data_IF_478229645915
#
_entry.id   IF_478229645915
#
_cell.length_a   1.000
_cell.length_b   1.000
_cell.length_c   1.000
_cell.angle_alpha   90.00
_cell.angle_beta   90.00
_cell.angle_gamma   90.00
#
_symmetry.space_group_name_H-M   'P 1'
#
loop_
_entity.id
_entity.type
_entity.pdbx_description
1 polymer ?
#
# COMPACT_ATOMS: atom_id res chain seq x y z
N UNK A 1 24.12 -13.80 8.59
CA UNK A 1 22.91 -14.62 8.02
C UNK A 1 24.37 -16.03 6.82
N UNK A 2 23.96 -16.88 7.00
CA UNK A 2 24.77 -18.03 6.10
C UNK A 2 23.79 -18.78 5.25
N UNK A 3 24.56 -19.48 4.53
CA UNK A 3 23.64 -19.99 3.65
C UNK A 3 24.44 -21.42 3.15
N UNK A 4 23.90 -22.79 3.59
CA UNK A 4 24.26 -23.65 3.42
C UNK A 4 24.68 -23.99 2.04
N UNK A 5 25.21 -24.84 1.54
CA UNK A 5 25.15 -25.97 -0.14
C UNK A 5 23.90 -26.24 -0.51
N UNK A 6 23.11 -26.81 0.19
CA UNK A 6 21.63 -27.11 0.40
C UNK A 6 20.76 -26.06 0.49
N UNK A 7 20.94 -24.79 0.18
CA UNK A 7 20.15 -23.57 0.53
C UNK A 7 19.77 -23.22 2.18
N UNK A 8 20.01 -23.81 2.97
CA UNK A 8 19.71 -23.87 3.75
C UNK A 8 19.95 -22.49 4.94
N UNK A 9 18.61 -21.14 5.00
CA UNK A 9 19.06 -19.97 5.54
C UNK A 9 19.85 -20.57 7.58
N UNK A 10 20.80 -20.23 7.68
CA UNK A 10 21.58 -19.98 9.16
C UNK A 10 21.58 -18.99 9.92
N UNK A 11 20.88 -18.74 11.04
CA UNK A 11 21.13 -17.59 11.80
C UNK A 11 22.26 -18.41 13.09
N UNK A 12 22.79 -17.90 13.07
CA UNK A 12 24.16 -18.45 14.54
C UNK A 12 24.27 -20.14 13.88
N UNK A 13 24.22 -20.57 13.24
CA UNK A 13 24.47 -21.92 12.82
C UNK A 13 23.28 -23.06 12.75
N UNK A 14 21.98 -21.93 13.40
CA UNK A 14 20.63 -22.59 12.90
C UNK A 14 19.97 -22.64 12.11
N UNK A 15 19.38 -23.45 11.63
CA UNK A 15 18.33 -23.76 10.64
C UNK A 15 17.25 -22.48 10.64
N UNK A 16 16.74 -22.04 10.19
CA UNK A 16 15.94 -21.22 9.42
C UNK A 16 14.72 -21.77 8.48
N UNK A 17 13.44 -21.86 9.29
CA UNK A 17 12.73 -22.28 8.28
C UNK A 17 11.74 -20.87 7.77
N UNK A 18 11.62 -20.34 8.67
CA UNK A 18 10.52 -18.91 8.42
C UNK A 18 11.09 -17.75 7.98
N UNK A 19 11.48 -16.56 6.92
CA UNK A 19 11.56 -15.25 7.20
C UNK A 19 10.79 -14.31 7.43
N UNK A 20 9.95 -13.85 8.58
CA UNK A 20 8.72 -12.93 8.85
C UNK A 20 9.46 -11.78 8.51
N UNK A 21 9.16 -11.01 7.86
CA UNK A 21 9.70 -9.36 7.34
C UNK A 21 9.08 -8.32 8.48
N UNK A 22 9.30 -7.80 9.29
CA UNK A 22 8.88 -6.35 10.07
C UNK A 22 9.88 -5.49 9.58
N UNK A 23 10.82 -5.48 8.54
CA UNK A 23 11.43 -3.95 8.05
C UNK A 23 11.11 -4.77 6.44
N UNK A 24 12.03 -4.09 5.73
CA UNK A 24 12.80 -3.77 4.55
C UNK A 24 11.63 -3.93 3.70
N UNK A 25 10.51 -2.70 3.59
CA UNK A 25 9.65 -1.77 3.10
C UNK A 25 9.62 -0.61 2.80
N UNK A 26 10.63 0.11 3.36
CA UNK A 26 11.66 1.98 2.87
C UNK A 26 13.01 1.21 2.97
N UNK A 27 13.63 2.23 1.78
CA UNK A 27 14.53 2.61 1.33
C UNK A 27 15.80 2.69 2.81
N UNK A 28 15.26 3.60 3.93
CA UNK A 28 15.90 3.77 5.18
C UNK A 28 16.28 2.44 5.70
N UNK A 29 15.57 1.11 5.26
CA UNK A 29 15.99 -0.45 5.86
C UNK A 29 17.41 -0.85 5.15
N UNK A 30 17.61 0.15 4.23
CA UNK A 30 18.59 -0.33 3.13
C UNK A 30 20.17 0.49 3.09
N UNK A 31 20.46 1.25 4.18
CA UNK A 31 21.19 1.88 4.48
C UNK A 31 23.14 1.95 3.80
N UNK A 32 22.90 0.41 3.16
CA UNK A 32 24.38 0.42 2.47
C UNK A 32 23.98 -0.83 1.89
N UNK A 33 25.36 -1.70 1.17
CA UNK A 33 24.69 -3.28 0.79
C UNK A 33 24.78 -4.11 0.95
N UNK A 34 25.43 -4.06 2.24
CA UNK A 34 25.26 -5.59 3.24
C UNK A 34 23.86 -5.96 3.54
N UNK A 35 22.83 -4.39 3.49
CA UNK A 35 21.44 -5.12 4.03
C UNK A 35 20.70 -5.54 2.61
N UNK A 36 20.86 -5.20 1.48
CA UNK A 36 20.77 -5.62 0.42
C UNK A 36 21.39 -6.86 0.27
N UNK A 37 22.65 -6.96 0.96
CA UNK A 37 23.58 -8.62 0.15
C UNK A 37 22.80 -9.30 1.26
N UNK A 38 22.25 -9.17 2.45
CA UNK A 38 21.33 -9.58 3.84
C UNK A 38 19.67 -10.34 2.73
N UNK A 39 19.32 -9.08 2.18
CA UNK A 39 18.08 -9.92 1.43
C UNK A 39 18.08 -10.67 0.64
N UNK A 40 19.05 -9.93 -0.27
CA UNK A 40 19.18 -11.27 -1.38
C UNK A 40 19.83 -13.13 -0.89
N UNK A 41 20.24 -13.12 0.12
CA UNK A 41 20.58 -14.16 0.66
C UNK A 41 19.49 -15.00 1.16
N UNK A 42 18.46 -14.17 2.08
CA UNK A 42 17.69 -14.56 2.43
C UNK A 42 16.55 -15.11 1.37
N UNK A 43 16.33 -14.12 0.39
CA UNK A 43 15.57 -14.87 -0.94
C UNK A 43 16.03 -16.36 -1.64
N UNK A 44 17.70 -16.09 -1.66
CA UNK A 44 18.44 -17.42 -2.54
C UNK A 44 17.86 -18.28 -1.35
N UNK A 45 17.90 -18.63 0.10
CA UNK A 45 17.61 -19.65 0.75
C UNK A 45 16.41 -20.60 0.56
N UNK A 46 15.82 -21.99 0.86
CA UNK A 46 15.10 -22.37 1.38
C UNK A 46 13.59 -22.33 2.69
N UNK A 47 14.24 -21.04 3.29
CA UNK A 47 13.27 -19.98 3.92
C UNK A 47 11.98 -19.77 3.90
N UNK A 48 10.46 -19.93 4.17
CA UNK A 48 9.40 -19.47 3.70
C UNK A 48 9.39 -18.07 3.83
N UNK A 49 9.31 -17.21 2.98
CA UNK A 49 9.39 -15.95 3.33
C UNK A 49 7.82 -15.57 3.19
N UNK A 50 7.81 -14.23 4.21
CA UNK A 50 6.47 -13.95 4.57
C UNK A 50 6.68 -12.01 4.94
N UNK A 51 6.38 -11.63 3.20
CA UNK A 51 6.56 -11.67 1.76
C UNK A 51 7.67 -12.30 1.37
N UNK A 52 7.79 -13.09 0.41
CA UNK A 52 8.71 -13.18 -0.76
C UNK A 52 8.55 -12.05 -1.86
N UNK A 53 9.80 -11.81 -2.52
CA UNK A 53 10.14 -10.57 -3.31
C UNK A 53 9.33 -10.12 -4.06
N UNK A 54 8.74 -11.56 -4.82
CA UNK A 54 7.42 -10.54 -5.76
C UNK A 54 6.24 -10.79 -5.04
N UNK A 55 5.67 -11.44 -4.06
CA UNK A 55 4.66 -10.45 -3.43
C UNK A 55 4.73 -9.25 -2.82
N UNK A 56 6.21 -8.59 -2.87
CA UNK A 56 6.17 -7.45 -1.98
C UNK A 56 6.29 -6.43 -3.37
N UNK A 57 6.75 -6.97 -4.86
CA UNK A 57 6.49 -6.42 -5.84
C UNK A 57 5.10 -6.09 -6.35
N UNK A 58 4.34 -7.59 -6.23
CA UNK A 58 2.60 -7.18 -6.49
C UNK A 58 1.98 -6.35 -5.15
N UNK A 59 2.76 -5.87 -4.11
CA UNK A 59 1.42 -4.74 -3.54
C UNK A 59 2.25 -3.15 -4.21
N UNK A 60 3.33 -3.11 -4.76
CA UNK A 60 3.59 -1.90 -5.68
C UNK A 60 1.95 -1.43 -5.93
N UNK A 61 2.32 0.30 -5.70
CA UNK A 61 1.30 1.01 -6.58
C UNK A 61 1.63 0.78 -7.54
N UNK A 62 2.23 1.00 -8.16
CA UNK A 62 1.99 0.22 -9.94
C UNK A 62 1.34 -0.63 -10.08
N UNK A 63 1.78 -1.76 -9.45
CA UNK A 63 0.83 -2.94 -9.63
C UNK A 63 -0.43 -3.01 -9.78
N UNK A 64 -1.15 -2.28 -8.32
CA UNK A 64 -2.49 -1.95 -7.81
C UNK A 64 -2.77 -1.13 -9.57
N UNK A 65 -2.32 -0.06 -10.01
CA UNK A 65 -2.76 0.98 -10.79
C UNK A 65 -2.93 -0.01 -12.08
N UNK A 66 -1.89 -1.24 -12.37
CA UNK A 66 -2.60 -2.13 -13.61
C UNK A 66 -3.28 -2.87 -14.02
N UNK A 67 -3.39 -3.69 -12.23
CA UNK A 67 -4.77 -4.30 -11.95
C UNK A 67 -6.22 -3.78 -12.40
N UNK A 68 -6.30 -2.07 -12.45
CA UNK A 68 -7.69 -1.85 -12.44
C UNK A 68 -7.84 -1.64 -14.14
N UNK A 69 -6.75 -1.53 -15.31
CA UNK A 69 -6.47 -1.48 -16.44
C UNK A 69 -7.73 -2.56 -17.10
N UNK A 70 -7.88 -2.28 -17.98
CA UNK A 70 -9.02 -3.31 -18.51
C UNK A 70 -8.85 -4.51 -19.08
N UNK A 71 -9.13 -5.76 -18.25
CA UNK A 71 -9.24 -7.28 -18.51
C UNK A 71 -7.81 -7.59 -17.79
N UNK A 72 -7.45 -7.01 -16.82
CA UNK A 72 -6.26 -7.32 -16.23
C UNK A 72 -6.07 -7.55 -15.11
N UNK A 73 -7.54 -8.03 -14.22
CA UNK A 73 -7.53 -8.77 -13.11
C UNK A 73 -8.55 -9.72 -13.65
N UNK A 74 -9.10 -10.11 -14.94
CA UNK A 74 -9.34 -11.14 -15.46
C UNK A 74 -8.04 -11.69 -16.49
N UNK A 75 -7.09 -11.42 -15.85
CA UNK A 75 -6.47 -12.77 -16.69
C UNK A 75 -5.78 -13.24 -15.34
N UNK A 76 -6.05 -12.86 -13.83
CA UNK A 76 -5.74 -13.24 -13.26
C UNK A 76 -6.50 -13.88 -11.85
N UNK A 77 -7.29 -13.94 -12.18
CA UNK A 77 -9.31 -14.03 -11.39
C UNK A 77 -10.09 -14.86 -12.15
N UNK A 78 -10.14 -16.19 -12.30
CA UNK A 78 -10.29 -16.78 -13.54
C UNK A 78 -12.37 -17.03 -13.45
N UNK A 79 -12.62 -16.81 -12.03
CA UNK A 79 -14.55 -16.51 -12.22
C UNK A 79 -14.54 -15.32 -12.57
N UNK A 80 -15.40 -15.29 -13.25
CA UNK A 80 -16.07 -13.77 -13.53
C UNK A 80 -16.83 -13.10 -12.80
N UNK A 81 -17.86 -13.57 -11.97
CA UNK A 81 -17.80 -12.97 -10.51
C UNK A 81 -17.03 -12.31 -9.62
N UNK A 82 -16.26 -12.97 -9.66
CA UNK A 82 -15.01 -12.59 -7.97
C UNK A 82 -14.26 -11.21 -9.20
N UNK A 83 -13.86 -11.71 -10.23
CA UNK A 83 -12.81 -10.44 -10.93
C UNK A 83 -14.12 -9.17 -11.18
N UNK A 84 -15.67 -9.01 -10.95
CA UNK A 84 -16.28 -8.35 -10.80
C UNK A 84 -16.23 -7.92 -9.67
N UNK A 85 -16.73 -8.53 -8.78
CA UNK A 85 -16.69 -8.05 -6.92
C UNK A 85 -15.33 -7.69 -7.08
N UNK A 86 -13.98 -7.88 -7.36
CA UNK A 86 -12.94 -6.97 -6.57
C UNK A 86 -12.59 -5.61 -7.77
N UNK A 87 -13.00 -5.60 -8.87
CA UNK A 87 -13.47 -3.99 -9.80
C UNK A 87 -14.16 -3.39 -9.07
N UNK A 88 -15.13 -3.73 -8.57
CA UNK A 88 -15.85 -2.70 -7.33
C UNK A 88 -15.35 -2.54 -6.36
N UNK A 89 -14.10 -2.53 -6.19
CA UNK A 89 -13.43 -1.77 -4.83
C UNK A 89 -12.39 -1.06 -5.00
N UNK A 90 -12.67 -1.08 -6.69
CA UNK A 90 -11.60 -0.16 -7.43
C UNK A 90 -10.94 1.05 -7.11
N UNK A 91 -10.53 2.53 -6.78
CA UNK A 91 -11.15 3.64 -7.21
C UNK A 91 -10.47 3.59 -8.40
N UNK A 92 -10.68 5.36 -9.17
CA UNK A 92 -9.63 5.54 -10.15
C UNK A 92 -8.41 5.20 -10.17
N UNK A 93 -7.36 4.62 -10.76
CA UNK A 93 -6.28 4.55 -11.02
C UNK A 93 -5.20 4.80 -12.28
N UNK A 94 -4.29 5.65 -12.07
CA UNK A 94 -3.78 6.13 -13.50
C UNK A 94 -2.38 5.91 -13.64
N UNK A 95 -1.95 5.68 -14.69
CA UNK A 95 -0.64 5.67 -15.23
C UNK A 95 -0.53 7.40 -15.75
N UNK A 96 0.44 7.79 -15.35
CA UNK A 96 1.08 9.35 -15.93
C UNK A 96 2.54 9.16 -16.98
N UNK A 97 3.01 8.00 -16.51
CA UNK A 97 4.51 7.94 -17.23
C UNK A 97 4.87 8.14 -18.86
N UNK A 98 3.60 8.72 -19.53
CA UNK A 98 3.58 8.82 -20.89
C UNK A 98 3.43 10.25 -21.35
N UNK A 99 3.52 11.02 -22.16
CA UNK A 99 2.83 11.77 -23.11
C UNK A 99 1.68 11.84 -23.99
N UNK A 100 0.66 10.91 -23.81
CA UNK A 100 -0.23 10.67 -24.41
C UNK A 100 -1.23 11.77 -24.17
N UNK A 101 -2.02 12.04 -25.06
CA UNK A 101 -3.41 13.35 -24.41
C UNK A 101 -3.75 12.85 -23.53
N UNK A 102 -3.84 11.54 -23.37
CA UNK A 102 -4.86 11.31 -21.76
C UNK A 102 -4.38 11.70 -20.70
N UNK A 103 -2.83 10.97 -20.69
CA UNK A 103 -1.94 11.31 -19.69
C UNK A 103 -2.09 13.32 -18.98
N UNK A 104 -1.63 13.79 -20.10
CA UNK A 104 -1.76 14.70 -20.12
C UNK A 104 -2.91 15.99 -19.83
N UNK A 105 -4.12 15.42 -20.27
CA UNK A 105 -5.63 15.85 -19.74
C UNK A 105 -5.81 15.31 -18.41
N UNK A 106 -5.15 13.74 -17.81
CA UNK A 106 -5.44 13.57 -16.48
C UNK A 106 -4.63 14.62 -15.73
N UNK A 107 -3.04 14.47 -16.23
CA UNK A 107 -2.36 15.61 -15.19
C UNK A 107 -2.75 17.30 -15.20
N UNK A 108 -3.17 17.46 -16.53
CA UNK A 108 -3.94 19.07 -16.09
C UNK A 108 -5.52 19.38 -15.19
N UNK A 109 -6.11 17.87 -15.33
CA UNK A 109 -7.43 17.56 -14.24
C UNK A 109 -7.07 17.45 -12.99
N UNK A 110 -5.52 16.91 -13.23
CA UNK A 110 -5.10 17.04 -11.20
C UNK A 110 -4.57 18.08 -11.15
N UNK A 111 -4.07 18.97 -11.50
CA UNK A 111 -3.71 20.30 -11.20
C UNK A 111 -5.02 21.24 -11.08
N UNK A 112 -5.58 21.48 -11.85
CA UNK A 112 -7.29 21.73 -11.56
C UNK A 112 -7.74 21.76 -10.85
N UNK A 113 -8.20 20.20 -10.00
CA UNK A 113 -8.64 19.80 -8.93
C UNK A 113 -8.14 19.35 -8.16
N UNK A 114 -7.04 19.36 -7.09
CA UNK A 114 -6.41 18.82 -6.41
C UNK A 114 -6.42 18.43 -5.39
N UNK A 115 -7.96 18.27 -5.37
CA UNK A 115 -8.51 18.16 -4.15
C UNK A 115 -9.59 16.43 -4.36
N UNK A 116 -9.24 16.03 -5.76
CA UNK A 116 -9.67 15.29 -6.31
C UNK A 116 -8.49 13.75 -6.73
N UNK A 117 -7.71 14.30 -6.38
CA UNK A 117 -6.19 13.66 -6.76
C UNK A 117 -5.52 13.45 -5.50
N UNK A 118 -4.70 11.96 -5.22
CA UNK A 118 -3.66 11.99 -4.94
C UNK A 118 -2.44 11.06 -5.45
N UNK A 119 -1.46 11.75 -5.75
CA UNK A 119 -0.21 11.35 -6.11
C UNK A 119 0.79 10.69 -5.77
N UNK A 120 0.83 9.36 -5.79
CA UNK A 120 1.85 8.49 -5.04
C UNK A 120 3.19 7.44 -5.72
N UNK A 121 3.76 8.10 -4.96
CA UNK A 121 5.56 7.42 -4.99
C UNK A 121 5.43 5.84 -4.96
N UNK A 122 6.14 4.98 -5.33
CA UNK A 122 6.03 3.63 -4.77
C UNK A 122 6.72 3.26 -3.74
N UNK A 123 6.20 4.12 -2.59
CA UNK A 123 6.85 3.75 -1.31
C UNK A 123 5.42 3.44 -0.17
N UNK A 124 5.92 2.65 0.87
CA UNK A 124 4.91 1.89 1.99
C UNK A 124 5.26 3.00 3.53
N UNK A 125 4.27 2.45 4.08
CA UNK A 125 4.59 2.68 5.58
C UNK A 125 3.60 4.01 6.04
N UNK A 126 2.92 4.71 5.25
CA UNK A 126 1.63 5.54 5.14
C UNK A 126 2.14 6.88 4.83
N UNK A 127 3.70 7.24 4.79
CA UNK A 127 3.91 8.49 4.42
C UNK A 127 4.46 8.73 2.43
N UNK A 128 4.83 9.57 2.20
CA UNK A 128 5.34 10.05 0.81
C UNK A 128 4.41 10.25 -0.17
N UNK A 129 3.27 10.32 0.18
CA UNK A 129 1.94 10.68 -0.77
C UNK A 129 2.06 12.32 -1.13
N UNK A 130 1.45 12.86 -2.08
CA UNK A 130 1.56 14.40 -2.53
C UNK A 130 0.06 14.61 -2.71
N UNK A 131 -0.68 15.25 -1.96
CA UNK A 131 -2.21 16.22 -1.56
C UNK A 131 -1.56 17.07 -2.16
N UNK A 132 -3.20 18.25 -2.62
CA UNK A 132 -3.25 19.56 -2.65
C UNK A 132 -2.20 20.32 -3.79
N UNK A 133 -1.47 21.37 -2.66
CA UNK A 133 -0.53 22.11 -3.57
C UNK A 133 0.47 21.66 -3.99
N UNK A 134 1.09 20.26 -2.66
CA UNK A 134 2.62 19.94 -3.03
C UNK A 134 1.88 18.63 -4.43
N UNK A 135 1.36 18.46 -4.12
CA UNK A 135 0.73 17.30 -5.76
C UNK A 135 0.95 18.10 -6.88
N UNK A 136 0.46 19.30 -6.94
CA UNK A 136 0.04 20.40 -7.95
C UNK A 136 1.65 20.61 -8.36
N UNK A 137 2.38 21.09 -7.32
CA UNK A 137 4.05 21.43 -7.74
C UNK A 137 4.84 20.34 -8.30
N UNK A 138 4.00 19.40 -7.58
CA UNK A 138 5.40 18.23 -8.09
C UNK A 138 5.14 17.63 -9.20
N UNK A 139 3.64 17.41 -10.05
CA UNK A 139 3.40 17.28 -11.17
C UNK A 139 3.50 18.75 -12.38
N UNK A 140 3.96 19.59 -11.86
CA UNK A 140 4.51 20.90 -12.67
C UNK A 140 5.52 20.58 -13.08
N UNK A 141 6.69 20.26 -11.83
CA UNK A 141 8.54 19.69 -11.74
C UNK A 141 8.53 18.83 -12.20
N UNK A 142 7.64 18.13 -12.22
CA UNK A 142 8.40 16.15 -12.50
C UNK A 142 8.46 15.95 -14.62
N UNK A 143 9.74 15.58 -14.91
CA UNK A 143 10.15 15.06 -16.23
C UNK A 143 9.40 14.06 -16.18
N UNK A 144 9.24 13.65 -17.77
CA UNK A 144 8.37 12.11 -18.12
C UNK A 144 9.15 10.82 -17.52
N UNK A 145 9.88 10.71 -17.03
CA UNK A 145 10.67 10.16 -16.18
C UNK A 145 10.64 9.87 -14.91
N UNK A 146 10.50 11.25 -13.94
CA UNK A 146 10.41 10.78 -12.46
C UNK A 146 8.71 10.53 -12.79
N UNK A 147 7.61 11.12 -13.71
CA UNK A 147 6.29 10.37 -13.69
C UNK A 147 6.42 9.22 -13.56
N UNK A 148 7.23 8.58 -14.35
CA UNK A 148 7.52 7.04 -13.81
C UNK A 148 7.40 6.42 -12.77
N UNK A 149 7.70 6.83 -11.82
CA UNK A 149 7.95 6.44 -10.47
C UNK A 149 6.45 7.00 -9.60
N UNK A 150 5.69 7.54 -9.94
CA UNK A 150 4.55 8.02 -9.55
C UNK A 150 3.25 7.15 -9.86
N UNK A 151 1.96 7.25 -9.03
CA UNK A 151 0.16 6.91 -9.77
C UNK A 151 -0.04 7.73 -9.56
N UNK A 152 -1.38 8.51 -10.41
CA UNK A 152 -2.06 9.27 -9.85
C UNK A 152 -2.93 8.69 -9.23
N UNK A 153 -3.87 9.03 -8.46
CA UNK A 153 -5.33 8.40 -7.83
C UNK A 153 -6.13 8.69 -7.27
N UNK A 154 -7.67 8.78 -7.47
CA UNK A 154 -8.94 9.37 -7.38
C UNK A 154 -8.64 9.07 -5.61
N UNK A 155 -8.97 10.58 -5.41
CA UNK A 155 -9.21 11.24 -3.60
C UNK A 155 -10.56 10.94 -3.24
N UNK A 156 -10.49 9.37 -2.42
CA UNK A 156 -11.65 8.37 -1.67
C UNK A 156 -12.26 9.50 -0.95
N UNK A 157 -13.57 9.74 -0.40
CA UNK A 157 -13.88 11.24 -0.02
C UNK A 157 -14.79 9.90 0.87
N UNK A 158 -14.71 9.87 2.22
CA UNK A 158 -15.00 9.02 3.09
C UNK A 158 -16.04 9.59 3.90
N UNK A 159 -17.06 8.99 4.53
CA UNK A 159 -17.88 9.64 4.97
C UNK A 159 -17.42 9.94 6.47
N UNK A 160 -18.01 11.39 7.20
CA UNK A 160 -16.90 12.18 7.99
C UNK A 160 -18.04 12.03 9.18
N UNK A 161 -17.58 11.95 10.58
CA UNK A 161 -18.19 11.76 11.49
C UNK A 161 -17.66 12.05 12.88
N UNK A 162 -18.22 12.47 13.40
CA UNK A 162 -17.93 13.10 15.27
C UNK A 162 -17.17 12.10 16.07
N UNK A 163 -16.08 12.06 16.43
CA UNK A 163 -15.55 11.01 17.15
C UNK A 163 -14.39 11.95 18.21
N UNK A 164 -13.60 11.18 19.30
CA UNK A 164 -13.06 11.73 20.18
C UNK A 164 -11.36 10.85 20.06
N UNK A 165 -10.39 11.60 19.39
CA UNK A 165 -8.92 11.06 19.06
C UNK A 165 -8.25 11.09 20.55
N UNK A 166 -8.14 9.67 21.08
CA UNK A 166 -7.34 10.07 22.51
C UNK A 166 -5.91 9.83 22.11
N UNK A 167 -4.74 10.65 22.63
CA UNK A 167 -3.38 10.29 22.36
C UNK A 167 -2.46 10.58 23.82
N UNK A 168 -1.59 9.43 24.19
CA UNK A 168 -0.81 9.91 24.97
C UNK A 168 -0.35 11.86 25.09
N UNK A 169 -0.70 12.02 26.75
CA UNK A 169 -0.45 13.64 27.13
C UNK A 169 -1.01 14.66 26.36
N UNK A 170 -2.04 14.07 25.34
CA UNK A 170 -2.87 15.46 24.66
C UNK A 170 -4.30 15.37 24.96
N UNK A 171 -4.86 16.44 25.42
CA UNK A 171 -6.36 16.85 26.03
C UNK A 171 -7.01 15.87 24.80
N UNK A 172 -8.28 15.10 25.32
CA UNK A 172 -9.37 14.50 24.62
C UNK A 172 -10.28 15.84 24.11
N UNK A 173 -10.37 15.58 23.21
CA UNK A 173 -10.84 16.52 22.02
C UNK A 173 -12.24 15.71 21.27
N UNK A 174 -13.14 16.41 20.89
CA UNK A 174 -14.53 15.59 20.24
C UNK A 174 -13.86 16.36 18.70
N UNK A 175 -14.11 15.88 17.87
CA UNK A 175 -12.84 15.78 15.96
C UNK A 175 -14.01 15.41 15.02
N UNK A 176 -14.06 16.12 14.10
CA UNK A 176 -14.69 15.32 13.02
C UNK A 176 -13.35 14.60 12.43
N UNK A 177 -13.99 13.07 12.32
CA UNK A 177 -13.11 11.65 11.92
C UNK A 177 -13.14 11.28 10.61
N UNK A 178 -12.64 10.87 9.97
CA UNK A 178 -12.02 9.62 8.68
C UNK A 178 -12.10 8.42 9.12
N UNK A 179 -12.85 7.13 8.94
CA UNK A 179 -11.84 6.08 9.45
C UNK A 179 -11.21 5.24 7.99
N UNK A 180 -10.43 4.28 7.97
CA UNK A 180 -10.04 3.38 6.76
C UNK A 180 -10.02 1.67 7.58
N UNK A 181 -11.10 0.77 6.97
CA UNK A 181 -10.84 -0.30 6.99
C UNK A 181 -10.02 -1.00 6.65
N UNK A 182 -8.97 -1.89 6.87
CA UNK A 182 -7.83 -2.67 7.00
C UNK A 182 -8.58 -3.82 7.06
N UNK A 183 -8.50 -4.80 5.98
CA UNK A 183 -9.24 -6.69 6.29
C UNK A 183 -7.80 -7.38 6.50
N UNK A 184 -7.17 -8.16 6.80
CA UNK A 184 -6.26 -9.08 6.96
C UNK A 184 -6.27 -10.46 6.15
N UNK A 185 -5.48 -10.65 5.58
CA UNK A 185 -5.66 -12.09 5.02
C UNK A 185 -4.39 -12.43 5.05
N UNK A 186 -4.49 -14.04 5.01
CA UNK A 186 -2.94 -14.76 4.49
C UNK A 186 -3.46 -15.69 3.98
N UNK A 187 -2.15 -16.36 2.63
CA UNK A 187 -2.14 -16.87 2.01
C UNK A 187 -0.85 -18.01 2.23
N UNK A 188 -0.90 -19.65 2.58
CA UNK A 188 0.04 -19.96 2.81
C UNK A 188 -0.27 -21.74 1.95
N UNK A 189 0.55 -22.10 1.74
CA UNK A 189 1.14 -22.99 0.71
C UNK A 189 1.71 -22.83 -0.53
N UNK A 190 1.99 -23.67 -1.27
CA UNK A 190 2.63 -23.55 -2.84
C UNK A 190 1.62 -22.47 -4.02
N UNK A 191 2.42 -22.25 -4.66
CA UNK A 191 1.73 -21.11 -6.00
C UNK A 191 1.15 -21.68 -6.58
N UNK A 192 -0.16 -21.66 -6.41
CA UNK A 192 -1.36 -21.52 -6.94
C UNK A 192 -2.19 -23.01 -6.40
N UNK A 193 -1.89 -22.97 -5.21
CA UNK A 193 -2.39 -24.18 -4.50
C UNK A 193 -2.40 -23.59 -2.76
N UNK A 194 -2.10 -22.82 -2.73
CA UNK A 194 -2.18 -21.72 -1.57
C UNK A 194 -3.49 -21.93 -0.58
N UNK A 195 -3.42 -21.76 0.41
CA UNK A 195 -4.84 -22.04 1.24
C UNK A 195 -4.71 -20.69 1.89
N UNK A 196 -5.93 -19.85 1.14
CA UNK A 196 -6.40 -18.35 1.61
C UNK A 196 -7.57 -18.34 2.83
N UNK A 197 -7.28 -17.32 3.66
CA UNK A 197 -7.99 -17.05 4.79
C UNK A 197 -7.85 -15.55 5.10
N UNK A 198 -9.49 -15.17 5.60
CA UNK A 198 -9.19 -13.70 6.18
C UNK A 198 -9.07 -13.97 7.82
N UNK A 199 -7.81 -13.44 8.28
CA UNK A 199 -7.01 -13.04 9.12
C UNK A 199 -7.72 -11.70 10.70
N UNK A 200 -8.53 -11.19 10.18
CA UNK A 200 -9.05 -10.62 11.21
C UNK A 200 -9.43 -9.18 10.23
N UNK A 201 -9.38 -8.40 11.28
CA UNK A 201 -9.32 -6.28 10.65
C UNK A 201 -8.91 -5.52 11.86
N UNK A 202 -8.60 -3.96 11.35
CA UNK A 202 -7.97 -2.73 11.62
C UNK A 202 -9.15 -1.56 11.14
N UNK A 203 -9.26 -1.48 12.19
CA UNK A 203 -9.80 -0.22 11.85
C UNK A 203 -8.83 1.21 12.52
N UNK A 204 -8.52 2.24 11.42
CA UNK A 204 -7.98 3.17 11.78
C UNK A 204 -8.48 4.70 11.56
N UNK A 205 -8.60 5.44 12.87
CA UNK A 205 -9.26 6.88 12.43
C UNK A 205 -8.23 7.91 12.51
N UNK A 206 -8.49 9.01 11.76
CA UNK A 206 -7.59 10.03 12.07
C UNK A 206 -8.96 11.53 11.50
N UNK A 207 -8.08 12.71 11.64
CA UNK A 207 -8.91 13.86 11.87
C UNK A 207 -9.10 13.98 10.31
N UNK A 208 -10.25 14.56 9.89
CA UNK A 208 -11.03 14.80 8.62
C UNK A 208 -9.93 15.55 7.65
N UNK A 209 -9.21 16.54 8.61
CA UNK A 209 -8.18 17.17 7.41
C UNK A 209 -6.98 16.60 7.23
N UNK A 210 -6.48 15.47 8.37
CA UNK A 210 -5.32 14.91 7.96
C UNK A 210 -5.13 14.30 6.91
N UNK A 211 -4.08 14.46 5.96
CA UNK A 211 -3.66 13.99 4.93
C UNK A 211 -3.15 12.41 4.75
N UNK A 212 -2.35 12.20 6.06
CA UNK A 212 -1.49 11.48 6.24
C UNK A 212 -2.17 10.39 7.09
N UNK A 213 -1.94 8.75 6.74
CA UNK A 213 -2.47 7.69 7.07
C UNK A 213 -1.51 7.16 8.37
N UNK A 214 -1.58 6.13 8.95
CA UNK A 214 -1.12 5.32 10.14
C UNK A 214 -0.79 5.98 11.06
N UNK A 215 -1.06 4.29 12.06
CA UNK A 215 -0.73 5.36 13.92
C UNK A 215 0.80 4.94 14.05
N UNK A 216 1.92 4.20 13.61
CA UNK A 216 2.57 4.19 13.71
C UNK A 216 3.75 5.54 13.55
N UNK A 217 3.45 6.47 12.67
CA UNK A 217 3.71 8.14 12.79
C UNK A 217 3.06 9.05 12.98
N UNK A 218 1.68 8.60 13.59
CA UNK A 218 1.26 9.23 14.95
C UNK A 218 -0.09 10.23 13.88
N UNK A 219 -0.04 9.89 12.70
CA UNK A 219 -1.47 10.62 12.14
C UNK A 219 -2.90 9.77 12.20
N UNK A 220 -2.77 8.46 12.47
CA UNK A 220 -4.16 7.89 13.05
C UNK A 220 -4.52 7.37 14.45
N UNK A 221 -5.20 6.78 14.87
CA UNK A 221 -5.44 6.36 16.36
C UNK A 221 -6.09 4.68 15.98
N UNK A 222 -6.13 3.61 16.60
CA UNK A 222 -6.63 2.37 16.63
C UNK A 222 -8.15 2.77 16.74
N UNK A 223 -9.18 1.98 16.06
CA UNK A 223 -10.41 2.07 16.15
C UNK A 223 -11.38 0.65 15.65
N UNK A 224 -12.52 0.69 16.38
CA UNK A 224 -13.30 -0.56 16.20
C UNK A 224 -14.55 -0.63 15.41
N UNK A 225 -14.65 -1.04 14.22
CA UNK A 225 -16.31 -0.95 13.05
C UNK A 225 -17.71 -1.51 14.00
N UNK A 226 -18.26 -0.20 13.99
CA UNK A 226 -19.71 -0.64 14.76
C UNK A 226 -20.64 -0.68 13.91
N UNK A 227 -20.87 -2.38 13.31
CA UNK A 227 -22.11 -2.59 12.30
C UNK A 227 -23.21 -1.89 12.87
N UNK A 228 -24.02 -0.64 12.11
CA UNK A 228 -25.41 -0.69 11.88
C UNK A 228 -26.31 -0.73 10.59
N UNK A 229 -27.47 -0.71 10.75
CA UNK A 229 -28.59 -0.96 9.73
C UNK A 229 -29.12 0.98 10.15
N UNK A 230 -28.58 1.54 8.37
CA UNK A 230 -29.58 2.40 7.61
C UNK A 230 -30.60 2.08 7.56
N UNK A 231 -31.94 2.25 8.58
CA UNK A 231 -33.15 2.56 8.27
C UNK A 231 -33.23 3.30 7.15
#
# INVERSE_FOLDING_TARGET
LTLSPERHLLLSGSRVAVVYFRAGYSPDSYPTDKEWSARLLIERSDAIKSPWIGLQVANTKKTQQVLVEDGVVERYIGHPREAAAIRATFAGLWAINDSSPIAEKLIKSAIARPTQFVLKPQTEGGGGNFYGEKMVEKLKSMTEEERGAHILMERIQPLVLENYLIRAMQPVQLSNVVSELGVYGYALGDRGIAEVRQGGHLLRTKGEKVDEGGVAVGAAVIDSPFLYELL
#
